data_IF_676485328294
#
_entry.id   IF_676485328294
#
_cell.length_a   1.000
_cell.length_b   1.000
_cell.length_c   1.000
_cell.angle_alpha   90.00
_cell.angle_beta   90.00
_cell.angle_gamma   90.00
#
_symmetry.space_group_name_H-M   'P 1'
#
loop_
_entity.id
_entity.type
_entity.pdbx_description
1 polymer ?
#
# COMPACT_ATOMS: atom_id res chain seq x y z
N UNK A 1 -13.80 -14.09 8.66
CA UNK A 1 -12.73 -14.48 8.30
C UNK A 1 -11.46 -14.11 9.21
N UNK A 2 -10.46 -14.16 9.42
CA UNK A 2 -9.20 -14.23 10.38
C UNK A 2 -8.86 -12.87 9.50
N UNK A 3 -9.18 -11.66 10.51
CA UNK A 3 -8.15 -10.34 10.24
C UNK A 3 -6.63 -10.00 10.03
N UNK A 4 -6.22 -9.87 8.68
CA UNK A 4 -5.23 -9.88 8.10
C UNK A 4 -4.37 -9.29 9.17
N UNK A 5 -3.01 -9.48 9.77
CA UNK A 5 -2.09 -8.71 10.14
C UNK A 5 -1.92 -7.28 9.78
N UNK A 6 -2.27 -5.94 10.28
CA UNK A 6 -1.99 -4.90 9.99
C UNK A 6 -0.51 -4.11 10.27
N UNK A 7 0.28 -3.34 9.96
CA UNK A 7 1.50 -2.68 10.52
C UNK A 7 0.91 -0.88 9.91
N UNK A 8 1.60 0.02 11.08
CA UNK A 8 1.22 1.43 10.52
C UNK A 8 2.54 1.33 9.68
N UNK A 9 2.65 2.21 8.57
CA UNK A 9 3.54 2.78 7.60
C UNK A 9 3.96 4.18 7.19
N UNK A 10 4.91 4.48 7.33
CA UNK A 10 4.72 5.95 6.40
C UNK A 10 4.96 6.28 5.04
N UNK A 11 4.01 6.24 3.94
CA UNK A 11 4.22 6.19 2.60
C UNK A 11 5.67 7.05 1.66
N UNK A 12 6.40 6.57 1.15
CA UNK A 12 7.57 6.61 1.06
C UNK A 12 7.69 7.33 -0.56
N UNK A 13 6.92 7.26 -1.38
CA UNK A 13 6.00 8.00 -2.77
C UNK A 13 4.27 8.65 -2.30
N UNK A 14 4.14 9.27 -2.74
CA UNK A 14 2.17 9.70 -3.03
C UNK A 14 2.57 8.72 -4.13
N UNK A 15 0.98 8.80 -4.17
CA UNK A 15 0.44 8.02 -5.64
C UNK A 15 -1.05 8.32 -6.17
N UNK A 16 -1.37 8.79 -7.35
CA UNK A 16 -2.99 8.79 -7.54
C UNK A 16 -3.24 7.27 -7.51
N UNK A 17 -4.94 7.44 -7.50
CA UNK A 17 -6.08 6.54 -7.31
C UNK A 17 -7.17 7.05 -8.09
N UNK A 18 -8.03 6.34 -8.93
CA UNK A 18 -9.45 6.45 -10.09
C UNK A 18 -10.16 6.70 -8.99
N UNK A 19 -10.84 7.43 -8.82
CA UNK A 19 -12.29 8.14 -8.26
C UNK A 19 -13.23 6.80 -8.20
N UNK A 20 -13.95 6.51 -6.94
CA UNK A 20 -15.13 5.81 -7.51
C UNK A 20 -15.22 4.42 -7.10
N UNK A 21 -13.68 4.15 -7.11
CA UNK A 21 -13.38 2.88 -6.49
C UNK A 21 -12.65 2.29 -5.72
N UNK A 22 -12.84 1.14 -4.93
CA UNK A 22 -11.45 0.92 -3.89
C UNK A 22 -10.64 0.61 -4.92
N UNK A 23 -9.16 0.58 -3.88
CA UNK A 23 -8.05 0.22 -4.99
C UNK A 23 -7.08 -0.53 -3.52
N UNK A 24 -6.81 -1.58 -4.05
CA UNK A 24 -5.62 -1.80 -3.26
C UNK A 24 -3.98 -1.91 -3.93
N UNK A 25 -3.46 -0.66 -3.11
CA UNK A 25 -1.92 -0.61 -3.74
C UNK A 25 -0.69 -1.35 -2.82
N UNK A 26 -0.54 -2.08 -4.22
CA UNK A 26 1.07 -3.28 -3.51
C UNK A 26 1.87 -2.45 -3.30
N UNK A 27 2.98 -2.61 -1.90
CA UNK A 27 3.52 -1.79 -1.37
C UNK A 27 4.39 -2.92 -0.84
N UNK A 28 5.96 -2.43 -0.84
CA UNK A 28 7.07 -2.87 -0.07
C UNK A 28 7.68 -1.95 1.41
N UNK A 29 7.81 -2.79 2.14
CA UNK A 29 8.10 -2.78 3.33
C UNK A 29 9.46 -2.15 3.46
N UNK A 30 9.97 -1.06 4.01
CA UNK A 30 11.62 -0.70 3.88
C UNK A 30 11.61 0.17 5.69
N UNK A 31 13.06 -0.57 6.42
CA UNK A 31 12.97 -0.57 7.86
C UNK A 31 12.26 -1.58 8.52
N UNK A 32 12.61 -1.10 9.79
CA UNK A 32 12.10 -2.27 10.79
C UNK A 32 11.39 -1.27 11.61
N UNK A 33 10.21 -2.05 12.12
CA UNK A 33 9.12 -1.47 13.76
C UNK A 33 8.61 0.03 13.37
N UNK A 34 8.33 1.19 13.96
CA UNK A 34 7.82 1.93 14.20
C UNK A 34 8.28 2.85 12.96
N UNK A 35 9.15 2.40 12.07
CA UNK A 35 9.76 3.54 11.45
C UNK A 35 9.85 2.73 9.57
N UNK A 36 8.75 1.73 9.65
CA UNK A 36 8.41 1.25 8.61
C UNK A 36 7.83 2.15 7.76
N UNK A 37 8.38 2.04 6.44
CA UNK A 37 7.79 3.02 5.31
C UNK A 37 7.50 2.32 4.13
N UNK A 38 6.30 2.50 3.45
CA UNK A 38 5.71 1.87 2.86
C UNK A 38 6.27 2.85 1.08
N UNK A 39 6.43 1.50 0.47
CA UNK A 39 7.43 2.06 -1.13
C UNK A 39 6.31 1.50 -1.95
N UNK A 40 5.24 2.33 -2.42
CA UNK A 40 4.00 1.78 -3.76
C UNK A 40 5.45 0.99 -4.90
N UNK A 41 4.62 -0.29 -5.21
CA UNK A 41 4.97 -0.87 -6.44
C UNK A 41 4.29 -0.61 -6.99
N UNK A 42 4.76 0.42 -8.28
CA UNK A 42 4.62 1.24 -9.63
C UNK A 42 4.03 -0.21 -10.53
N UNK A 43 3.65 -1.45 -10.72
CA UNK A 43 3.13 -2.03 -12.19
C UNK A 43 1.95 -2.82 -12.60
N UNK A 44 1.65 -2.93 -13.91
CA UNK A 44 0.76 -2.67 -14.53
C UNK A 44 -0.14 -3.75 -13.63
N UNK A 45 -1.88 -3.86 -13.80
CA UNK A 45 -2.57 -5.01 -13.13
C UNK A 45 -2.39 -6.14 -13.01
N UNK A 46 -1.78 -6.42 -14.76
CA UNK A 46 -0.96 -7.65 -14.96
C UNK A 46 -0.17 -8.20 -14.73
N UNK A 47 0.84 -7.45 -14.06
CA UNK A 47 2.01 -7.88 -13.31
C UNK A 47 2.07 -8.98 -12.41
N UNK A 48 1.90 -10.22 -12.90
CA UNK A 48 1.62 -11.25 -11.23
C UNK A 48 3.02 -11.03 -10.29
N UNK A 49 4.08 -10.62 -11.02
CA UNK A 49 5.18 -10.77 -10.14
C UNK A 49 5.37 -9.76 -9.10
N UNK A 50 4.97 -8.68 -9.30
CA UNK A 50 4.66 -7.61 -8.49
C UNK A 50 3.68 -7.91 -7.28
N UNK A 51 3.02 -9.20 -7.15
CA UNK A 51 2.76 -9.69 -5.93
C UNK A 51 3.53 -10.59 -4.96
N UNK A 52 4.46 -10.93 -5.83
CA UNK A 52 6.19 -11.64 -4.93
C UNK A 52 6.47 -10.69 -4.52
N UNK A 53 6.74 -9.17 -5.13
CA UNK A 53 7.60 -8.23 -4.54
C UNK A 53 6.81 -7.55 -3.27
N UNK A 54 5.67 -7.33 -3.22
CA UNK A 54 4.43 -6.89 -2.39
C UNK A 54 4.74 -7.26 -0.89
N UNK A 55 5.35 -6.76 0.17
CA UNK A 55 5.45 -7.26 1.44
C UNK A 55 3.68 -7.40 2.34
N UNK A 56 2.78 -6.15 1.48
CA UNK A 56 1.59 -6.53 1.57
C UNK A 56 0.73 -5.09 1.00
N UNK A 57 -0.02 -5.03 1.21
CA UNK A 57 -1.53 -3.53 0.76
C UNK A 57 -2.23 -2.84 1.49
N UNK A 58 -1.98 -1.36 0.73
CA UNK A 58 -2.60 -0.40 1.34
C UNK A 58 -3.89 -0.42 0.77
N UNK A 59 -5.25 0.07 1.52
CA UNK A 59 -6.34 0.26 0.96
C UNK A 59 -6.48 1.51 0.60
N UNK A 60 -7.22 2.36 -0.51
CA UNK A 60 -7.50 3.02 -1.32
C UNK A 60 -8.82 3.62 -1.34
N UNK A 61 -10.05 3.98 -0.48
CA UNK A 61 -11.10 4.03 -0.19
C UNK A 61 -11.95 4.49 -1.64
N UNK A 62 -12.71 4.60 -1.74
CA UNK A 62 -13.60 5.03 -2.71
C UNK A 62 -13.60 6.43 -3.06
N UNK A 63 -13.69 7.47 -2.01
CA UNK A 63 -13.26 8.57 -1.81
C UNK A 63 -12.62 9.60 -1.87
N UNK A 64 -11.53 8.53 -1.83
CA UNK A 64 -9.49 9.04 -2.11
C UNK A 64 -9.34 9.00 -3.03
N UNK A 65 -9.16 9.73 -3.49
CA UNK A 65 -8.15 9.88 -5.30
C UNK A 65 -6.48 9.90 -5.00
N UNK A 66 -6.08 8.96 -4.04
CA UNK A 66 -4.85 8.58 -3.70
C UNK A 66 -4.27 9.62 -1.87
N UNK A 67 -2.81 9.10 -2.24
CA UNK A 67 -1.82 9.73 -1.10
C UNK A 67 -0.97 10.47 -1.38
N UNK A 68 -0.43 11.33 -0.34
CA UNK A 68 0.62 11.99 -0.68
C UNK A 68 1.70 11.08 -0.26
N UNK A 69 3.08 11.58 -0.19
CA UNK A 69 4.31 10.86 -0.03
C UNK A 69 4.47 11.90 1.87
N UNK A 70 4.69 10.84 2.91
CA UNK A 70 4.80 11.42 4.55
C UNK A 70 3.30 11.01 5.24
N UNK A 71 2.38 10.39 3.92
CA UNK A 71 1.33 9.97 4.54
C UNK A 71 1.34 8.72 5.60
N UNK A 72 0.60 8.37 7.15
CA UNK A 72 0.67 7.68 7.58
C UNK A 72 -0.69 7.05 6.96
N UNK A 73 -0.17 5.63 6.86
CA UNK A 73 -1.18 4.60 6.37
C UNK A 73 -0.86 3.08 6.91
N UNK A 74 -1.88 2.34 6.68
CA UNK A 74 -2.16 0.92 7.47
C UNK A 74 -1.76 -0.18 6.11
N UNK A 75 -0.67 -0.43 6.16
CA UNK A 75 -0.40 -2.07 5.07
C UNK A 75 -0.66 -3.12 5.95
N UNK A 76 -1.77 -3.86 5.50
CA UNK A 76 -2.42 -5.08 5.53
C UNK A 76 -1.14 -6.04 4.94
N UNK A 77 -0.34 -7.29 5.56
CA UNK A 77 0.47 -8.04 5.66
C UNK A 77 -0.36 -9.17 5.02
N UNK A 78 0.43 -9.98 3.76
CA UNK A 78 -0.19 -11.20 3.29
C UNK A 78 -0.24 -11.96 3.97
#
# INVERSE_FOLDING_TARGET
PPRRPRVPAVLAEGFASAKGRREFVRVRLEGEGDRARAVPIIAESAVISSLALAHGLVEVPEDVEGFEAGTEVWVELW
#
